data_IF_048054524037
#
_entry.id   IF_048054524037
#
_cell.length_a   1.000
_cell.length_b   1.000
_cell.length_c   1.000
_cell.angle_alpha   90.00
_cell.angle_beta   90.00
_cell.angle_gamma   90.00
#
_symmetry.space_group_name_H-M   'P 1'
#
loop_
_entity.id
_entity.type
_entity.pdbx_description
1 polymer ?
#
# COMPACT_ATOMS: atom_id res chain seq x y z
N UNK A 1 29.45 -25.19 80.59
CA UNK A 1 29.93 -24.88 79.06
C UNK A 1 28.87 -24.00 78.48
N UNK A 2 28.67 -22.84 78.37
CA UNK A 2 30.12 -22.59 77.32
C UNK A 2 29.51 -22.48 75.93
N UNK A 3 28.44 -21.61 75.16
CA UNK A 3 29.25 -20.69 74.01
C UNK A 3 28.30 -20.50 72.94
N UNK A 4 28.26 -19.23 72.67
CA UNK A 4 27.73 -18.13 71.70
C UNK A 4 26.40 -18.01 71.68
N UNK A 5 25.72 -16.83 71.98
CA UNK A 5 25.66 -15.63 71.81
C UNK A 5 26.01 -14.90 70.22
N UNK A 6 25.21 -13.96 69.72
CA UNK A 6 25.26 -12.84 68.36
C UNK A 6 24.71 -13.46 67.13
N UNK A 7 24.06 -13.40 66.61
CA UNK A 7 24.09 -12.70 65.40
C UNK A 7 22.52 -12.75 64.57
N UNK A 8 21.26 -12.11 64.45
CA UNK A 8 21.33 -10.86 63.72
C UNK A 8 20.15 -10.10 63.84
N UNK A 9 19.80 -9.03 64.70
CA UNK A 9 19.43 -7.69 64.37
C UNK A 9 19.68 -7.19 62.92
N UNK A 10 18.55 -6.37 62.30
CA UNK A 10 19.29 -6.47 61.05
C UNK A 10 18.60 -7.62 59.98
N UNK A 11 17.31 -7.42 59.03
CA UNK A 11 17.08 -5.77 58.57
C UNK A 11 15.33 -6.02 58.66
N UNK A 12 14.90 -5.60 58.81
CA UNK A 12 13.14 -5.06 58.61
C UNK A 12 13.08 -4.01 58.04
N UNK A 13 13.58 -3.61 56.71
CA UNK A 13 13.90 -2.35 56.16
C UNK A 13 13.75 -2.56 54.59
N UNK A 14 13.04 -2.29 53.79
CA UNK A 14 13.22 -2.15 52.20
C UNK A 14 13.32 -3.35 51.86
N UNK A 15 11.77 -3.67 51.38
CA UNK A 15 11.65 -4.15 50.20
C UNK A 15 10.00 -4.34 49.06
N UNK A 16 9.61 -3.20 49.72
CA UNK A 16 7.89 -3.18 49.04
C UNK A 16 8.75 -3.10 47.65
N UNK A 17 9.12 -4.14 46.79
CA UNK A 17 9.20 -4.06 45.54
C UNK A 17 8.25 -3.95 44.81
N UNK A 18 7.74 -2.91 44.71
CA UNK A 18 7.04 -1.82 43.20
C UNK A 18 7.06 -3.01 42.19
N UNK A 19 6.26 -3.91 42.06
CA UNK A 19 6.17 -4.74 40.78
C UNK A 19 5.10 -3.90 40.19
N UNK A 20 5.74 -2.70 39.68
CA UNK A 20 4.81 -1.70 38.42
C UNK A 20 5.15 -2.25 37.19
N UNK A 21 4.14 -3.68 37.32
CA UNK A 21 4.10 -4.67 35.81
C UNK A 21 3.70 -3.31 35.14
N UNK A 22 4.54 -2.76 34.19
CA UNK A 22 3.95 -2.96 33.10
C UNK A 22 3.42 -3.64 32.19
N UNK A 23 1.87 -3.67 32.41
CA UNK A 23 0.96 -3.83 31.30
C UNK A 23 0.94 -2.63 30.78
N UNK A 24 2.12 -3.36 29.87
CA UNK A 24 1.82 -2.21 28.27
C UNK A 24 0.43 -3.21 27.78
N UNK A 25 -0.47 -1.86 28.05
CA UNK A 25 -1.61 -2.45 27.17
C UNK A 25 -1.53 -2.99 25.74
N UNK A 26 -1.67 -3.96 25.41
CA UNK A 26 -1.73 -4.42 23.83
C UNK A 26 -3.11 -4.01 23.32
N UNK A 27 -3.22 -2.61 23.32
CA UNK A 27 -4.48 -1.69 22.82
C UNK A 27 -4.88 -2.57 21.14
N UNK A 28 -5.27 -3.70 20.77
CA UNK A 28 -5.65 -4.14 19.65
C UNK A 28 -5.92 -2.78 18.55
N UNK A 29 -4.94 -2.68 17.83
CA UNK A 29 -5.14 -1.46 16.78
C UNK A 29 -6.42 -1.63 15.83
N UNK A 30 -7.39 -0.23 15.90
CA UNK A 30 -8.38 -0.58 15.41
C UNK A 30 -8.39 -0.44 13.70
N UNK A 31 -9.44 -1.21 13.38
CA UNK A 31 -9.29 -1.39 11.65
C UNK A 31 -9.16 0.03 11.35
N UNK A 32 -9.03 0.22 10.33
CA UNK A 32 -8.83 1.61 9.56
C UNK A 32 -10.50 1.21 8.92
N UNK A 33 -11.03 2.48 9.41
CA UNK A 33 -12.47 2.86 8.70
C UNK A 33 -12.89 3.65 6.95
N UNK A 34 -13.32 3.00 6.12
CA UNK A 34 -13.65 3.43 5.36
C UNK A 34 -14.75 4.27 5.11
N UNK A 35 -15.10 5.01 5.41
CA UNK A 35 -15.93 6.10 5.74
C UNK A 35 -16.04 7.35 4.95
N UNK A 36 -17.25 8.16 4.92
CA UNK A 36 -17.18 9.66 4.05
C UNK A 36 -16.33 10.61 4.23
N UNK A 37 -15.39 11.27 3.59
CA UNK A 37 -14.75 12.78 4.40
C UNK A 37 -15.08 13.23 5.12
N UNK A 38 -16.56 13.59 4.96
CA UNK A 38 -17.31 14.33 6.14
C UNK A 38 -17.16 13.83 7.55
N UNK A 39 -17.51 12.46 7.30
CA UNK A 39 -16.68 11.35 8.94
C UNK A 39 -15.28 11.30 9.60
N UNK A 40 -14.52 11.14 8.55
CA UNK A 40 -12.99 11.22 9.50
C UNK A 40 -12.03 11.65 7.94
N UNK A 41 -11.43 12.79 8.21
CA UNK A 41 -10.44 13.97 7.11
C UNK A 41 -10.34 12.62 6.24
N UNK A 42 -9.64 13.08 4.94
CA UNK A 42 -8.98 12.22 4.19
C UNK A 42 -7.08 12.25 4.43
N UNK A 43 -6.68 13.16 5.57
CA UNK A 43 -5.45 12.72 6.06
C UNK A 43 -5.35 11.58 7.09
N UNK A 44 -6.33 11.58 7.87
CA UNK A 44 -6.58 10.70 9.16
C UNK A 44 -6.54 9.29 8.30
N UNK A 45 -7.44 9.28 7.58
CA UNK A 45 -7.81 7.83 6.63
C UNK A 45 -6.45 7.53 5.90
N UNK A 46 -5.63 8.31 5.54
CA UNK A 46 -4.45 8.07 5.10
C UNK A 46 -3.20 7.60 6.05
N UNK A 47 -3.30 7.96 7.17
CA UNK A 47 -2.67 8.01 8.32
C UNK A 47 -2.68 6.58 8.90
N UNK A 48 -4.18 5.88 9.24
CA UNK A 48 -4.17 5.05 9.20
C UNK A 48 -4.42 3.78 7.72
N UNK A 49 -4.21 4.38 6.43
CA UNK A 49 -4.36 3.19 5.70
C UNK A 49 -2.95 2.98 4.95
N UNK A 50 -2.08 3.81 5.87
CA UNK A 50 -0.44 3.77 5.16
C UNK A 50 0.34 2.91 6.42
N UNK A 51 0.15 2.23 7.08
CA UNK A 51 0.29 1.56 7.91
C UNK A 51 1.42 0.56 7.75
N UNK A 52 3.02 0.84 8.08
CA UNK A 52 3.85 -0.26 7.36
C UNK A 52 3.12 -1.77 7.11
N UNK A 53 3.57 -2.26 5.84
CA UNK A 53 3.32 -3.70 5.82
C UNK A 53 4.30 -4.42 6.35
N UNK A 54 3.53 -5.70 7.13
CA UNK A 54 4.14 -6.45 7.80
C UNK A 54 4.42 -7.69 7.18
N UNK A 55 4.68 -8.87 7.24
CA UNK A 55 4.47 -10.50 6.60
C UNK A 55 3.40 -11.08 7.24
N UNK A 56 2.76 -11.82 6.49
CA UNK A 56 1.40 -12.84 7.24
C UNK A 56 0.54 -11.86 7.48
N UNK A 57 0.44 -10.55 6.82
CA UNK A 57 -1.10 -9.76 6.93
C UNK A 57 -0.85 -8.95 8.51
N UNK A 58 0.20 -8.97 9.08
CA UNK A 58 0.48 -8.06 10.14
C UNK A 58 1.11 -6.37 9.48
N UNK A 59 0.53 -5.43 10.28
CA UNK A 59 0.96 -4.28 9.86
C UNK A 59 1.48 -3.38 11.23
N UNK A 60 1.88 -2.10 10.71
CA UNK A 60 2.88 -1.06 11.40
C UNK A 60 1.54 -0.92 12.67
N UNK A 61 1.93 0.33 13.35
CA UNK A 61 1.18 1.28 14.24
C UNK A 61 0.60 2.26 13.18
N UNK A 62 -0.81 2.87 13.81
CA UNK A 62 -1.09 3.91 12.83
C UNK A 62 -0.32 5.26 12.83
N UNK A 63 0.15 5.85 11.93
CA UNK A 63 0.84 7.12 11.15
C UNK A 63 0.40 8.23 12.28
N UNK A 64 1.15 8.73 13.06
CA UNK A 64 1.27 10.14 13.06
C UNK A 64 1.13 11.49 12.81
N UNK A 65 1.76 11.39 11.83
CA UNK A 65 1.91 12.00 10.68
C UNK A 65 2.31 11.49 9.27
N UNK A 66 2.21 11.85 8.18
CA UNK A 66 2.36 11.78 6.69
C UNK A 66 3.50 12.00 6.31
N UNK A 67 4.65 11.52 5.56
CA UNK A 67 5.35 12.25 4.99
C UNK A 67 5.31 13.30 3.79
N UNK A 68 5.76 14.43 4.02
CA UNK A 68 5.39 15.22 3.01
C UNK A 68 5.85 15.05 1.44
N UNK A 69 5.03 15.34 0.31
CA UNK A 69 4.16 15.65 0.29
C UNK A 69 2.30 15.36 0.86
N UNK A 70 2.35 14.36 1.05
CA UNK A 70 0.89 14.07 1.65
C UNK A 70 0.20 14.62 2.71
N UNK A 71 0.82 15.41 3.42
CA UNK A 71 0.26 15.83 4.79
C UNK A 71 -0.55 17.28 3.92
N UNK A 72 0.15 18.02 3.02
CA UNK A 72 -0.34 19.56 2.35
C UNK A 72 -1.64 18.54 1.03
N UNK A 73 -1.45 17.43 0.52
CA UNK A 73 -1.89 17.12 -0.56
C UNK A 73 -3.21 16.78 0.02
N UNK A 74 -3.69 15.99 0.87
CA UNK A 74 -4.83 15.52 1.35
C UNK A 74 -5.27 16.74 2.37
N UNK A 75 -4.91 17.44 2.99
CA UNK A 75 -5.73 18.70 3.56
C UNK A 75 -6.35 19.83 2.27
N UNK A 76 -6.03 19.68 1.00
CA UNK A 76 -6.61 20.86 0.17
C UNK A 76 -7.83 20.10 -0.45
N UNK A 77 -8.88 20.89 -0.76
CA UNK A 77 -10.07 21.02 -0.98
C UNK A 77 -10.13 20.40 -2.81
N UNK A 78 -9.09 20.78 -3.25
CA UNK A 78 -9.08 20.46 -4.63
C UNK A 78 -7.83 20.29 -5.18
N UNK A 79 -7.46 19.67 -6.68
CA UNK A 79 -6.32 19.47 -6.82
C UNK A 79 -5.54 20.89 -7.56
N UNK A 80 -4.32 21.09 -7.43
CA UNK A 80 -3.37 22.19 -7.86
C UNK A 80 -2.93 22.10 -9.16
N UNK A 81 -3.00 21.16 -10.27
CA UNK A 81 -2.82 20.82 -11.12
C UNK A 81 -3.29 20.27 -11.97
N UNK A 82 -3.18 21.31 -13.31
CA UNK A 82 -3.53 21.17 -14.40
C UNK A 82 -3.38 19.80 -15.45
N UNK A 83 -4.51 19.79 -16.34
CA UNK A 83 -4.60 18.24 -17.30
C UNK A 83 -3.45 18.75 -17.97
N UNK A 84 -3.07 20.10 -18.69
CA UNK A 84 -2.22 20.58 -19.67
C UNK A 84 -0.69 20.86 -18.89
N UNK A 85 -0.81 20.88 -17.88
CA UNK A 85 0.49 20.94 -16.87
C UNK A 85 0.84 19.04 -17.14
N UNK A 86 -0.31 18.82 -16.44
CA UNK A 86 0.41 16.88 -16.10
C UNK A 86 0.32 16.43 -18.03
N UNK A 87 -0.05 16.80 -18.86
CA UNK A 87 0.32 16.49 -20.54
C UNK A 87 1.89 16.76 -20.90
N UNK A 88 1.93 18.17 -20.81
CA UNK A 88 3.34 18.54 -20.74
C UNK A 88 4.64 17.61 -20.52
N UNK A 89 4.24 17.17 -19.16
CA UNK A 89 5.08 16.19 -18.18
C UNK A 89 5.01 15.13 -19.01
N UNK A 90 3.92 14.81 -19.27
CA UNK A 90 4.24 13.19 -20.06
C UNK A 90 4.62 12.74 -21.19
N UNK A 91 4.78 14.28 -21.78
CA UNK A 91 5.07 13.84 -23.46
C UNK A 91 6.38 14.65 -23.47
N UNK A 92 7.47 14.92 -22.19
CA UNK A 92 8.12 15.61 -21.92
C UNK A 92 9.24 14.09 -21.13
N UNK A 93 8.22 12.90 -20.79
CA UNK A 93 8.74 11.71 -20.84
C UNK A 93 8.40 10.40 -21.04
N UNK A 94 7.82 11.05 -22.57
CA UNK A 94 7.08 9.81 -23.72
C UNK A 94 6.64 8.91 -22.70
N UNK A 95 5.56 9.36 -21.82
CA UNK A 95 4.66 8.38 -21.06
C UNK A 95 3.44 8.80 -21.86
N UNK A 96 2.47 7.57 -22.08
CA UNK A 96 1.13 7.70 -22.98
C UNK A 96 0.20 7.86 -22.07
N UNK A 97 -1.02 8.54 -22.22
CA UNK A 97 -2.09 8.61 -21.03
C UNK A 97 -2.59 7.38 -21.06
N UNK A 98 -2.56 6.50 -21.78
CA UNK A 98 -2.62 4.90 -21.90
C UNK A 98 -2.71 4.34 -21.30
N UNK A 99 -0.78 4.47 -20.51
CA UNK A 99 -0.44 3.53 -19.64
C UNK A 99 -0.39 4.06 -18.11
N UNK A 100 -1.39 5.23 -18.10
CA UNK A 100 -1.19 5.48 -16.51
C UNK A 100 -2.89 5.72 -16.17
N UNK A 101 -3.51 4.56 -16.77
CA UNK A 101 -5.17 4.72 -16.44
C UNK A 101 -5.87 4.77 -17.33
N UNK A 102 -5.56 5.99 -18.38
CA UNK A 102 -6.95 6.47 -19.51
C UNK A 102 -6.45 7.07 -19.32
N UNK A 103 -7.26 8.09 -20.19
CA UNK A 103 -7.40 9.66 -20.93
C UNK A 103 -7.57 10.55 -19.50
N UNK A 104 -7.11 11.44 -19.43
CA UNK A 104 -6.87 12.83 -18.40
C UNK A 104 -8.45 13.30 -18.83
N UNK A 105 -9.17 13.35 -19.87
CA UNK A 105 -10.54 14.12 -20.22
C UNK A 105 -11.94 13.20 -19.49
N UNK A 106 -11.55 11.91 -19.15
CA UNK A 106 -12.14 11.03 -18.33
C UNK A 106 -11.90 11.42 -16.72
N UNK A 107 -13.05 11.15 -16.29
CA UNK A 107 -13.42 10.86 -14.90
C UNK A 107 -12.79 9.68 -14.04
N UNK A 108 -12.48 9.31 -12.82
CA UNK A 108 -12.72 8.34 -12.61
C UNK A 108 -13.57 7.46 -12.78
N UNK A 109 -13.54 6.22 -12.23
CA UNK A 109 -14.42 5.29 -11.74
C UNK A 109 -16.19 6.50 -10.66
N UNK A 110 -16.97 5.69 -10.59
CA UNK A 110 -18.25 5.72 -9.57
C UNK A 110 -18.60 5.03 -8.82
N UNK A 111 -19.06 4.94 -7.88
CA UNK A 111 -19.46 3.79 -6.52
C UNK A 111 -21.16 3.47 -7.46
N UNK A 112 -21.53 2.29 -6.78
CA UNK A 112 -22.26 1.96 -7.55
C UNK A 112 -22.44 1.40 -9.22
N UNK A 113 -21.48 1.13 -9.38
CA UNK A 113 -21.24 0.58 -10.56
C UNK A 113 -21.11 1.40 -11.94
N UNK A 114 -20.61 2.51 -11.74
CA UNK A 114 -20.54 4.30 -12.48
C UNK A 114 -21.77 4.63 -12.40
N UNK A 115 -22.99 4.09 -11.55
CA UNK A 115 -24.08 5.77 -11.79
C UNK A 115 -23.57 6.74 -11.31
N UNK A 116 -24.27 7.75 -12.15
CA UNK A 116 -23.97 9.11 -12.25
C UNK A 116 -23.88 9.96 -11.49
N UNK A 117 -24.93 9.50 -10.31
CA UNK A 117 -25.38 10.32 -9.02
C UNK A 117 -24.19 9.31 -7.74
N UNK A 118 -23.64 8.42 -8.07
CA UNK A 118 -22.89 8.30 -6.76
C UNK A 118 -21.78 8.95 -7.01
N UNK A 119 -20.47 9.00 -5.94
CA UNK A 119 -19.13 9.16 -5.56
C UNK A 119 -18.21 8.61 -6.54
N UNK A 120 -17.41 9.37 -6.65
CA UNK A 120 -16.15 9.01 -7.68
C UNK A 120 -15.42 8.46 -6.77
N UNK A 121 -14.39 7.49 -6.95
CA UNK A 121 -13.78 6.73 -6.77
C UNK A 121 -12.93 7.87 -5.55
N UNK A 122 -12.89 7.34 -4.06
CA UNK A 122 -12.13 7.96 -3.11
C UNK A 122 -10.70 7.55 -2.78
N UNK A 123 -10.25 6.28 -3.24
CA UNK A 123 -9.27 5.44 -2.45
C UNK A 123 -8.42 5.25 -3.75
N UNK A 124 -6.38 5.25 -3.70
CA UNK A 124 -5.69 4.80 -4.24
C UNK A 124 -5.16 3.17 -3.43
N UNK A 125 -5.05 2.08 -3.95
CA UNK A 125 -5.00 0.87 -3.32
C UNK A 125 -3.58 0.71 -4.40
N UNK A 126 -2.22 0.85 -3.25
CA UNK A 126 -1.51 0.13 -3.80
C UNK A 126 -0.92 -1.22 -3.41
N UNK A 127 -0.67 -2.67 -4.37
CA UNK A 127 -0.65 -3.60 -4.53
C UNK A 127 0.49 -3.85 -4.84
N UNK A 128 0.85 -5.69 -4.64
CA UNK A 128 2.65 -6.01 -5.47
C UNK A 128 1.50 -7.50 -5.99
N UNK A 129 2.12 -7.69 -7.03
CA UNK A 129 1.73 -8.66 -8.20
C UNK A 129 1.64 -10.20 -7.15
N UNK A 130 2.61 -10.40 -6.21
CA UNK A 130 2.96 -11.30 -4.95
C UNK A 130 3.43 -12.48 -5.99
N UNK A 131 4.02 -12.35 -7.27
CA UNK A 131 4.47 -12.95 -8.45
C UNK A 131 5.55 -12.87 -9.43
N UNK A 132 6.16 -13.84 -9.33
CA UNK A 132 6.34 -15.48 -9.24
C UNK A 132 6.70 -16.03 -7.89
N UNK A 133 5.88 -16.43 -7.11
CA UNK A 133 6.56 -17.07 -6.11
C UNK A 133 7.55 -17.94 -6.03
N UNK A 134 9.18 -17.37 -5.60
CA UNK A 134 10.04 -18.89 -5.55
C UNK A 134 10.21 -19.66 -5.11
N UNK A 135 9.57 -19.78 -3.96
CA UNK A 135 10.05 -20.85 -2.73
C UNK A 135 10.87 -20.68 -2.06
N UNK A 136 12.24 -21.40 -1.87
CA UNK A 136 13.62 -21.70 -1.52
C UNK A 136 14.75 -20.34 -2.25
N UNK A 137 14.33 -20.24 -3.57
CA UNK A 137 15.30 -20.07 -4.75
C UNK A 137 15.79 -18.56 -4.21
N UNK A 138 16.67 -18.04 -4.30
CA UNK A 138 17.09 -16.49 -4.25
C UNK A 138 15.99 -15.97 -5.25
N UNK A 139 16.32 -14.42 -5.00
CA UNK A 139 15.65 -13.67 -6.28
C UNK A 139 16.68 -13.22 -7.08
N UNK A 140 16.40 -13.78 -8.52
CA UNK A 140 17.30 -13.55 -9.78
C UNK A 140 17.79 -12.00 -9.72
N UNK A 141 19.01 -12.48 -10.53
CA UNK A 141 19.76 -10.85 -9.91
C UNK A 141 19.62 -9.82 -10.88
N UNK A 142 18.65 -10.22 -12.19
CA UNK A 142 18.40 -9.59 -13.34
C UNK A 142 16.88 -9.21 -12.85
N UNK A 143 16.51 -9.28 -12.28
CA UNK A 143 15.00 -9.15 -11.44
C UNK A 143 14.27 -7.36 -12.23
N UNK A 144 15.52 -6.50 -11.72
CA UNK A 144 15.22 -5.20 -12.16
C UNK A 144 15.73 -4.64 -12.88
N UNK A 145 15.82 -5.96 -14.20
CA UNK A 145 15.97 -5.67 -15.94
C UNK A 145 14.86 -6.35 -17.17
N UNK A 146 14.43 -5.57 -17.95
CA UNK A 146 13.97 -5.79 -18.67
C UNK A 146 13.83 -7.38 -19.19
N UNK A 147 14.99 -7.69 -19.37
CA UNK A 147 15.18 -9.08 -20.10
C UNK A 147 14.46 -10.23 -18.95
N UNK A 148 14.09 -9.71 -17.45
CA UNK A 148 13.49 -10.52 -16.58
C UNK A 148 12.00 -10.38 -16.65
N UNK A 149 11.91 -11.81 -17.32
CA UNK A 149 10.49 -12.56 -18.17
C UNK A 149 8.81 -11.54 -17.46
N UNK A 150 8.84 -11.43 -16.08
CA UNK A 150 8.21 -11.03 -15.23
C UNK A 150 7.53 -9.57 -15.30
N UNK A 151 8.93 -8.71 -16.46
CA UNK A 151 8.93 -7.59 -16.40
C UNK A 151 8.07 -7.51 -17.80
N UNK A 152 7.73 -8.41 -18.33
CA UNK A 152 7.21 -8.84 -19.63
C UNK A 152 5.49 -8.29 -19.27
N UNK A 153 4.40 -7.44 -18.80
CA UNK A 153 3.23 -7.14 -19.32
C UNK A 153 2.43 -8.34 -19.44
N UNK A 154 3.03 -9.95 -20.37
CA UNK A 154 1.88 -10.57 -21.00
C UNK A 154 1.83 -11.70 -19.90
N UNK A 155 2.76 -11.20 -18.74
CA UNK A 155 2.65 -13.09 -17.70
C UNK A 155 1.40 -12.40 -16.83
N UNK A 156 0.77 -11.08 -17.43
CA UNK A 156 -0.42 -10.97 -16.30
C UNK A 156 -1.46 -10.68 -16.53
N UNK A 157 -2.80 -10.88 -16.09
CA UNK A 157 -4.23 -10.85 -16.95
C UNK A 157 -4.80 -9.39 -17.10
N UNK A 158 -5.47 -9.67 -18.40
CA UNK A 158 -6.08 -8.48 -19.41
C UNK A 158 -7.46 -8.48 -19.15
N UNK A 159 -8.25 -7.31 -19.17
CA UNK A 159 -9.93 -7.64 -19.15
C UNK A 159 -10.22 -7.71 -17.84
N UNK A 160 -11.34 -8.89 -18.28
CA UNK A 160 -12.04 -9.38 -16.97
C UNK A 160 -11.17 -10.36 -15.71
N UNK A 161 -9.89 -10.47 -16.26
CA UNK A 161 -8.94 -11.19 -15.52
C UNK A 161 -7.78 -10.50 -15.05
N UNK A 162 -7.98 -8.96 -15.12
CA UNK A 162 -6.59 -8.56 -14.69
C UNK A 162 -7.28 -7.84 -13.18
N UNK A 163 -5.61 -7.93 -12.72
CA UNK A 163 -5.82 -7.83 -11.12
C UNK A 163 -6.57 -6.50 -10.60
N UNK A 164 -5.75 -5.63 -11.62
CA UNK A 164 -5.95 -4.66 -11.21
C UNK A 164 -6.10 -3.21 -12.32
N UNK A 165 -6.06 -2.06 -11.90
CA UNK A 165 -6.22 -1.19 -13.12
C UNK A 165 -5.27 -0.75 -13.53
N UNK A 166 -3.85 -0.98 -13.23
CA UNK A 166 -2.55 -0.64 -13.74
C UNK A 166 -1.99 -1.89 -13.16
N UNK A 167 -1.02 -1.63 -14.01
CA UNK A 167 0.31 -2.88 -13.26
C UNK A 167 1.70 -2.21 -13.52
N UNK A 168 2.58 -1.74 -12.86
CA UNK A 168 4.08 -1.18 -13.02
C UNK A 168 5.04 -2.13 -13.13
N UNK A 169 5.10 -2.36 -13.80
CA UNK A 169 6.92 -3.42 -13.36
C UNK A 169 8.16 -2.74 -13.46
N UNK A 170 9.13 -3.92 -13.19
CA UNK A 170 10.21 -3.48 -12.15
C UNK A 170 11.17 -2.30 -12.64
N UNK A 171 11.31 -2.04 -14.05
CA UNK A 171 11.54 -0.80 -15.04
C UNK A 171 11.11 0.22 -14.71
N UNK A 172 10.15 0.57 -14.39
CA UNK A 172 9.01 1.71 -14.37
C UNK A 172 8.02 2.00 -15.71
N UNK A 173 8.11 1.01 -16.20
CA UNK A 173 7.22 0.78 -17.30
C UNK A 173 5.37 0.73 -16.90
N UNK A 174 4.53 1.08 -17.07
CA UNK A 174 3.23 0.48 -16.82
C UNK A 174 2.46 0.31 -18.10
N UNK A 175 0.90 -0.56 -17.77
CA UNK A 175 0.26 -0.61 -18.36
C UNK A 175 -1.02 -0.66 -17.96
N UNK A 176 -2.16 -0.15 -18.42
CA UNK A 176 -3.81 -0.15 -18.02
C UNK A 176 -4.26 -1.20 -18.90
N UNK A 177 -4.72 -2.07 -17.86
CA UNK A 177 -5.35 -3.25 -17.92
C UNK A 177 -6.64 -2.23 -17.99
N UNK A 178 -7.48 -2.09 -17.52
CA UNK A 178 -8.85 -1.62 -17.08
C UNK A 178 -8.38 0.26 -16.59
N UNK A 179 -9.40 0.75 -17.58
CA UNK A 179 -8.80 2.67 -17.51
C UNK A 179 -10.12 2.75 -16.27
N UNK A 180 -9.21 3.75 -15.32
CA UNK A 180 -9.40 4.34 -13.66
C UNK A 180 -11.27 5.00 -14.09
N UNK A 181 -11.99 5.09 -15.84
CA UNK A 181 -13.19 5.15 -15.69
C UNK A 181 -14.09 4.15 -15.12
N UNK A 182 -14.02 2.78 -15.28
CA UNK A 182 -14.40 1.68 -15.26
C UNK A 182 -14.10 1.28 -14.08
N UNK A 183 -15.46 0.84 -13.62
CA UNK A 183 -15.46 0.38 -11.95
C UNK A 183 -15.03 -1.16 -11.91
N UNK A 184 -14.39 -1.37 -10.96
CA UNK A 184 -13.26 -2.85 -10.80
C UNK A 184 -13.32 -2.75 -8.90
N UNK A 185 -13.78 -4.29 -8.82
CA UNK A 185 -13.72 -4.86 -7.57
C UNK A 185 -12.42 -5.19 -7.64
N UNK A 186 -11.62 -4.29 -6.80
CA UNK A 186 -9.97 -4.36 -6.54
C UNK A 186 -9.32 -4.76 -5.17
N UNK A 187 -10.30 -5.06 -4.37
CA UNK A 187 -10.12 -5.21 -3.17
C UNK A 187 -11.94 -5.88 -2.51
N UNK A 188 -11.27 -6.63 -1.65
CA UNK A 188 -12.51 -7.45 -1.05
C UNK A 188 -13.21 -6.71 -0.47
N UNK A 189 -12.78 -5.54 0.41
CA UNK A 189 -13.49 -4.47 0.92
C UNK A 189 -14.87 -4.00 0.04
N UNK A 190 -14.75 -4.32 -1.18
CA UNK A 190 -15.84 -3.90 -2.40
C UNK A 190 -16.76 -5.27 -2.38
N UNK A 191 -16.59 -5.91 -1.52
CA UNK A 191 -17.66 -7.28 -1.82
C UNK A 191 -18.91 -7.10 -0.97
N UNK A 192 -20.01 -7.90 -1.39
CA UNK A 192 -21.16 -7.83 -0.83
C UNK A 192 -21.21 -7.97 1.11
N UNK A 193 -20.02 -8.65 1.28
CA UNK A 193 -20.21 -8.80 2.60
C UNK A 193 -19.44 -7.65 3.44
N UNK A 194 -19.08 -6.56 3.06
CA UNK A 194 -18.41 -5.21 3.55
C UNK A 194 -19.16 -4.35 3.55
N UNK A 195 -19.74 -4.12 1.68
CA UNK A 195 -20.31 -2.72 1.59
C UNK A 195 -21.92 -3.34 0.86
N UNK A 196 -22.24 -4.24 0.83
CA UNK A 196 -23.38 -4.77 0.25
C UNK A 196 -23.46 -4.74 -1.15
N UNK A 197 -24.47 -5.28 -1.74
CA UNK A 197 -24.59 -5.25 -3.32
C UNK A 197 -23.87 -4.54 -3.98
N UNK A 198 -23.06 -4.17 -5.18
CA UNK A 198 -22.43 -2.67 -5.82
C UNK A 198 -22.19 -1.56 -5.09
N UNK A 199 -22.92 -1.27 -4.19
CA UNK A 199 -22.99 -0.24 -3.41
C UNK A 199 -21.13 0.54 -3.84
N UNK A 200 -20.01 0.05 -3.13
CA UNK A 200 -18.65 0.45 -3.16
C UNK A 200 -17.85 0.02 -4.41
N UNK A 201 -18.49 -0.75 -5.07
CA UNK A 201 -18.02 -1.41 -6.39
C UNK A 201 -17.66 -0.17 -7.75
N UNK A 202 -15.91 0.94 -7.49
CA UNK A 202 -15.44 1.51 -8.44
C UNK A 202 -15.41 2.90 -7.15
N UNK A 203 -14.97 2.65 -6.11
CA UNK A 203 -14.95 3.25 -5.26
C UNK A 203 -12.67 3.55 -4.81
N UNK A 204 -12.55 2.23 -5.34
CA UNK A 204 -11.42 1.82 -4.97
C UNK A 204 -10.29 1.94 -6.36
N UNK A 205 -9.21 2.80 -6.93
CA UNK A 205 -8.41 2.43 -8.06
C UNK A 205 -7.29 1.63 -7.78
N UNK A 206 -7.29 0.16 -7.77
CA UNK A 206 -5.84 -0.61 -7.57
C UNK A 206 -4.89 0.10 -8.61
N UNK A 207 -3.73 -0.25 -8.38
CA UNK A 207 -2.24 -0.25 -9.10
C UNK A 207 -1.50 -1.34 -8.39
N UNK A 208 -1.36 -1.87 -9.29
CA UNK A 208 0.15 -3.22 -8.67
C UNK A 208 1.38 -3.06 -9.31
N UNK A 209 1.70 -3.49 -8.19
CA UNK A 209 3.67 -2.83 -8.82
C UNK A 209 4.24 -4.58 -8.38
N UNK A 210 5.04 -4.98 -9.70
CA UNK A 210 5.68 -6.24 -10.07
C UNK A 210 6.80 -6.07 -9.01
N UNK A 211 6.40 -7.46 -8.32
CA UNK A 211 7.36 -7.83 -7.31
C UNK A 211 7.20 -9.27 -6.92
N UNK A 212 7.89 -10.05 -7.50
CA UNK A 212 8.36 -11.55 -6.74
C UNK A 212 8.38 -11.80 -4.96
N UNK A 213 8.34 -13.06 -5.00
CA UNK A 213 8.02 -13.35 -3.60
C UNK A 213 8.94 -14.41 -3.43
N UNK A 214 9.08 -14.75 -2.53
CA UNK A 214 9.99 -16.13 -1.86
C UNK A 214 9.46 -16.66 -0.46
N UNK A 215 9.60 -17.76 0.02
CA UNK A 215 9.03 -18.17 1.17
C UNK A 215 10.10 -17.64 2.57
N UNK A 216 9.15 -17.34 3.59
CA UNK A 216 9.83 -17.24 4.45
C UNK A 216 9.70 -17.80 5.64
N UNK A 217 11.20 -18.50 6.37
CA UNK A 217 11.07 -19.55 6.88
C UNK A 217 10.39 -19.11 8.42
N UNK A 218 9.90 -20.47 9.29
CA UNK A 218 10.04 -20.16 10.42
C UNK A 218 11.22 -19.78 11.20
N UNK A 219 11.25 -19.10 12.70
CA UNK A 219 12.14 -18.90 13.49
C UNK A 219 13.01 -20.07 13.52
N UNK A 220 14.33 -19.55 13.72
CA UNK A 220 15.48 -20.87 13.65
C UNK A 220 15.39 -21.60 12.61
N UNK A 221 14.65 -21.03 11.43
CA UNK A 221 14.79 -22.47 9.93
C UNK A 221 15.94 -21.47 9.00
N UNK A 222 17.00 -22.05 8.27
CA UNK A 222 17.66 -20.95 7.58
C UNK A 222 16.87 -21.12 5.71
N UNK A 223 15.78 -21.83 6.05
CA UNK A 223 15.05 -22.04 4.32
C UNK A 223 13.71 -22.80 5.22
N UNK A 224 12.79 -23.03 4.21
CA UNK A 224 11.50 -23.03 4.05
C UNK A 224 11.90 -24.88 4.12
N UNK A 225 11.05 -25.87 5.01
CA UNK A 225 11.14 -27.29 4.96
C UNK A 225 10.09 -28.18 5.18
N UNK A 226 9.04 -28.66 4.31
CA UNK A 226 9.42 -28.81 3.18
C UNK A 226 9.55 -27.27 2.51
N UNK A 227 10.01 -27.27 0.87
CA UNK A 227 10.18 -26.18 0.50
C UNK A 227 8.56 -25.51 0.10
N UNK A 228 8.11 -24.40 0.83
CA UNK A 228 6.58 -23.78 0.50
C UNK A 228 6.47 -23.18 -0.16
N UNK A 229 5.06 -22.73 -0.72
CA UNK A 229 4.70 -21.52 -1.50
C UNK A 229 4.04 -20.55 -0.68
N UNK A 230 5.16 -20.07 0.33
CA UNK A 230 4.05 -18.42 1.08
C UNK A 230 4.82 -17.86 0.60
N UNK A 231 4.41 -16.42 0.02
CA UNK A 231 4.79 -15.36 -0.66
C UNK A 231 5.20 -14.08 0.44
N UNK A 232 5.45 -14.86 1.53
CA UNK A 232 5.87 -13.74 2.73
C UNK A 232 7.08 -13.15 2.47
N UNK A 233 8.16 -13.67 1.86
CA UNK A 233 9.21 -12.66 1.83
C UNK A 233 9.26 -12.07 0.67
N UNK A 234 9.76 -10.83 0.73
CA UNK A 234 9.92 -9.86 -0.52
C UNK A 234 11.32 -9.28 -0.64
N UNK A 235 11.57 -8.91 -1.85
CA UNK A 235 13.23 -8.52 -2.13
C UNK A 235 12.98 -6.78 -1.17
N UNK A 236 14.33 -7.01 -1.08
CA UNK A 236 14.99 -5.72 -0.53
C UNK A 236 16.45 -5.12 -0.90
N UNK A 237 15.88 -3.48 -1.35
CA UNK A 237 14.69 -2.91 -1.52
C UNK A 237 13.45 -3.61 -2.02
N UNK A 238 12.35 -3.25 -1.45
CA UNK A 238 10.62 -4.18 -1.77
C UNK A 238 10.27 -3.51 -3.19
N UNK A 239 10.79 -2.13 -3.65
CA UNK A 239 10.13 -1.81 -5.06
C UNK A 239 11.59 -0.94 -5.37
N UNK A 240 11.91 -0.51 -6.70
CA UNK A 240 12.54 -0.30 -7.34
C UNK A 240 12.44 1.44 -7.52
N UNK A 241 13.36 2.29 -7.74
CA UNK A 241 13.18 3.85 -7.71
C UNK A 241 12.53 3.90 -8.91
N UNK A 242 11.97 3.75 -10.22
CA UNK A 242 11.77 3.30 -11.19
C UNK A 242 10.21 2.63 -10.97
N UNK A 243 10.05 2.34 -10.35
CA UNK A 243 8.44 1.77 -9.76
C UNK A 243 8.08 2.83 -8.99
N UNK A 244 8.57 3.06 -7.95
CA UNK A 244 8.03 4.56 -7.06
C UNK A 244 7.71 5.41 -8.29
N UNK A 245 8.76 5.98 -9.17
CA UNK A 245 8.58 7.15 -9.63
C UNK A 245 7.03 7.09 -10.57
N UNK A 246 7.21 5.76 -11.05
CA UNK A 246 5.95 5.56 -11.95
C UNK A 246 4.49 5.58 -11.27
N UNK A 247 4.29 4.96 -9.86
CA UNK A 247 3.42 4.79 -8.77
C UNK A 247 2.99 6.39 -8.93
N UNK A 248 3.89 7.17 -9.12
CA UNK A 248 3.15 8.90 -8.45
C UNK A 248 3.05 9.32 -9.58
N UNK A 249 3.71 9.06 -10.90
CA UNK A 249 2.91 9.86 -12.10
C UNK A 249 1.44 9.36 -12.38
N UNK A 250 1.04 8.09 -11.53
CA UNK A 250 0.00 7.36 -11.77
C UNK A 250 -1.33 7.54 -10.75
N UNK A 251 -0.58 7.90 -9.71
CA UNK A 251 -1.08 8.66 -8.32
C UNK A 251 -2.14 9.89 -8.89
N UNK A 252 -0.96 10.48 -9.21
CA UNK A 252 -1.23 12.18 -9.61
C UNK A 252 -2.21 12.22 -11.11
N UNK A 253 -2.25 11.48 -12.05
CA UNK A 253 -3.05 11.44 -13.49
C UNK A 253 -4.80 10.46 -12.49
N UNK A 254 -4.73 9.96 -11.45
CA UNK A 254 -5.82 9.56 -11.20
C UNK A 254 -6.46 10.64 -10.56
N UNK A 255 -5.55 11.30 -9.48
CA UNK A 255 -5.89 12.78 -9.13
C UNK A 255 -6.51 13.83 -9.50
N UNK A 256 -5.93 14.03 -10.35
CA UNK A 256 -6.28 15.15 -11.57
C UNK A 256 -7.30 14.84 -12.04
N UNK A 257 -7.71 13.54 -12.76
CA UNK A 257 -8.83 13.21 -13.28
C UNK A 257 -9.85 13.00 -12.72
N UNK A 258 -9.89 12.81 -11.01
CA UNK A 258 -10.64 12.83 -9.78
C UNK A 258 -11.09 14.65 -9.45
N UNK A 259 -10.44 15.44 -9.56
CA UNK A 259 -10.25 16.78 -9.65
C UNK A 259 -10.01 17.04 -7.78
N UNK A 260 -9.41 16.21 -7.20
CA UNK A 260 -9.02 15.70 -5.65
C UNK A 260 -7.90 14.90 -5.32
N UNK A 261 -7.26 15.14 -5.08
CA UNK A 261 -6.20 13.85 -4.40
C UNK A 261 -6.96 12.73 -3.84
N UNK A 262 -6.52 11.55 -4.44
CA UNK A 262 -6.67 10.30 -3.81
C UNK A 262 -6.27 9.95 -2.38
N UNK A 263 -7.12 9.26 -1.81
CA UNK A 263 -6.43 9.12 -0.18
C UNK A 263 -5.87 7.44 -1.11
N UNK A 264 -4.09 7.41 -0.33
CA UNK A 264 -3.60 6.27 -0.96
C UNK A 264 -3.55 5.11 0.32
N UNK A 265 -3.52 4.04 0.29
CA UNK A 265 -4.14 2.97 0.85
C UNK A 265 -3.18 1.52 0.70
N UNK A 266 -2.23 0.87 1.50
CA UNK A 266 -1.94 -0.47 1.52
C UNK A 266 -2.92 -1.30 1.56
N UNK A 267 -2.47 -2.55 0.51
CA UNK A 267 -3.80 -3.69 0.76
C UNK A 267 -4.08 -4.20 1.67
N UNK A 268 -3.08 -4.64 2.51
CA UNK A 268 -2.75 -5.37 3.80
C UNK A 268 -3.72 -4.80 4.45
N UNK A 269 -3.45 -3.67 4.77
CA UNK A 269 -4.16 -2.51 5.40
C UNK A 269 -5.99 -2.48 5.81
N UNK A 270 -5.89 -2.61 4.07
CA UNK A 270 -7.90 -3.11 3.84
C UNK A 270 -8.12 -4.59 3.98
N UNK A 271 -7.44 -5.80 3.92
CA UNK A 271 -7.28 -7.17 4.47
C UNK A 271 -7.18 -7.33 6.18
N UNK A 272 -6.91 -6.55 6.72
CA UNK A 272 -7.07 -6.66 8.28
C UNK A 272 -8.00 -7.71 8.64
N UNK A 273 -9.09 -7.48 8.26
CA UNK A 273 -10.54 -8.15 8.65
C UNK A 273 -11.07 -8.94 7.74
N UNK A 274 -10.13 -9.40 6.41
CA UNK A 274 -10.48 -10.33 5.88
C UNK A 274 -9.77 -11.67 6.18
N UNK A 275 -10.88 -12.63 6.34
CA UNK A 275 -10.62 -14.05 6.42
C UNK A 275 -9.57 -14.51 5.41
N UNK A 276 -8.06 -14.82 5.70
CA UNK A 276 -6.82 -15.01 4.91
C UNK A 276 -6.37 -14.07 3.64
N UNK A 277 -6.68 -12.45 4.54
CA UNK A 277 -5.60 -11.35 3.96
C UNK A 277 -4.46 -11.60 3.53
N UNK A 278 -4.40 -11.38 2.61
CA UNK A 278 -3.07 -10.80 2.05
C UNK A 278 -2.08 -9.50 2.86
N UNK A 279 -0.59 -9.58 2.32
CA UNK A 279 0.17 -8.82 3.36
C UNK A 279 0.98 -7.98 2.51
N UNK A 280 0.53 -7.85 1.02
CA UNK A 280 0.97 -6.68 0.00
C UNK A 280 0.78 -5.32 0.37
N UNK A 281 1.60 -4.30 -0.05
CA UNK A 281 2.71 -4.34 -0.46
C UNK A 281 4.00 -4.75 0.58
N UNK A 282 4.67 -5.70 -0.02
CA UNK A 282 5.72 -5.88 1.53
C UNK A 282 7.23 -5.58 0.78
N UNK A 283 7.61 -4.70 1.86
CA UNK A 283 9.03 -3.68 1.92
C UNK A 283 8.57 -2.72 1.38
N UNK A 284 7.30 -1.96 1.11
CA UNK A 284 7.35 -0.66 0.74
C UNK A 284 7.54 0.41 1.35
N UNK A 285 8.52 1.46 0.93
CA UNK A 285 9.51 2.85 1.47
C UNK A 285 8.40 3.69 1.40
N UNK A 286 7.72 4.47 2.02
CA UNK A 286 6.44 5.54 1.83
C UNK A 286 7.28 6.80 2.21
N UNK A 287 8.16 6.89 3.05
CA UNK A 287 9.40 8.40 2.79
C UNK A 287 10.26 8.27 1.28
N UNK A 288 10.31 7.18 0.43
CA UNK A 288 10.90 7.37 -1.00
C UNK A 288 9.69 7.57 -1.60
N UNK A 289 8.85 6.92 -1.46
CA UNK A 289 7.47 7.24 -2.22
C UNK A 289 7.19 8.64 -2.21
N UNK A 290 7.17 9.26 -1.37
CA UNK A 290 6.77 10.44 -0.64
C UNK A 290 7.71 11.30 -1.17
N UNK A 291 8.88 11.18 -1.38
CA UNK A 291 10.33 12.03 -1.99
C UNK A 291 9.73 12.04 -3.62
N UNK A 292 9.76 10.97 -4.07
CA UNK A 292 9.32 10.77 -5.83
C UNK A 292 8.14 11.61 -6.17
N UNK A 293 7.40 11.47 -5.35
CA UNK A 293 6.21 12.25 -5.22
C UNK A 293 6.23 13.50 -5.49
N UNK A 294 7.20 13.79 -4.24
CA UNK A 294 7.49 15.50 -4.40
C UNK A 294 8.36 16.13 -5.58
N UNK A 295 9.26 15.33 -6.08
CA UNK A 295 10.12 15.64 -7.30
C UNK A 295 9.40 15.45 -8.48
N UNK A 296 8.08 14.32 -8.84
CA UNK A 296 7.16 14.52 -9.85
C UNK A 296 6.71 15.87 -9.68
N UNK A 297 6.02 16.59 -8.99
CA UNK A 297 4.91 17.40 -8.64
C UNK A 297 6.22 18.61 -8.85
N UNK A 298 7.18 18.75 -8.49
CA UNK A 298 7.75 20.04 -9.27
C UNK A 298 8.00 20.17 -10.71
N UNK A 299 8.27 19.07 -11.10
CA UNK A 299 8.64 18.38 -12.17
C UNK A 299 7.23 19.29 -13.31
N UNK A 300 5.84 18.16 -12.70
CA UNK A 300 4.77 19.03 -13.22
C UNK A 300 4.30 20.48 -13.45
N UNK A 301 5.05 21.26 -12.19
CA UNK A 301 4.49 22.66 -11.80
C UNK A 301 5.44 23.71 -12.89
N UNK A 302 6.78 23.19 -12.71
CA UNK A 302 7.33 23.60 -14.08
C UNK A 302 6.59 23.73 -15.58
#
# INVERSE_FOLDING_TARGET
MLFKLFQRFMIFGFTLVIILFFQAKIQAQTVCQIVPTSQISSIDQAKCLLRQPKIFGNVGLTLTSLPAPFDQLLTRPTIDISKEQLRRYLQAQGINEADIGGSLDKPVSRTNNNNPSAELARYFIIHDTSTPNLGNDPFPNNINEASWRFNNFNQYGSGDNSPAHIIINRVGQSVTRKDFNTPWRSTRRESEQFCGVNKCKGLFLAVELVQPRRCQPNAGQRQCSPPRKNDAKSPDPGFTKAQLDRLAVVYVAASVRRGKWLIPAFHVVLDQIVQGGHDDPQNFNLDQWSKQLNDILTEIRS
#
